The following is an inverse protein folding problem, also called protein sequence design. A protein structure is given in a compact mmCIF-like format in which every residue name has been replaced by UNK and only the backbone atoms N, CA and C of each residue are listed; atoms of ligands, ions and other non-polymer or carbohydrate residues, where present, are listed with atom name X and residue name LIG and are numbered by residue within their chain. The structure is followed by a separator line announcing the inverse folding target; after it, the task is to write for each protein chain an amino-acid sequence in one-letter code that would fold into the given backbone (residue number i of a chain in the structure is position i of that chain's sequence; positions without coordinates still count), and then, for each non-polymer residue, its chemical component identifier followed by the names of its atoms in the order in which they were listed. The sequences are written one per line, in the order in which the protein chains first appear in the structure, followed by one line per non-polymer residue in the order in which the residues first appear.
data_IF_936073444140
#
_entry.id   IF_936073444140
#
_cell.length_a   1.000
_cell.length_b   1.000
_cell.length_c   1.000
_cell.angle_alpha   90.00
_cell.angle_beta   90.00
_cell.angle_gamma   90.00
#
_symmetry.space_group_name_H-M   'P 1'
#
loop_
_entity.id
_entity.type
_entity.pdbx_description
1 polymer ?
#
# COMPACT_ATOMS: atom_id res chain seq x y z
N UNK A 1 22.94 18.13 15.89
CA UNK A 1 22.13 19.11 16.40
C UNK A 1 21.91 19.57 15.18
N UNK A 2 20.43 18.98 14.96
CA UNK A 2 19.15 19.43 13.89
C UNK A 2 17.86 19.58 14.32
N UNK A 3 17.26 20.78 14.60
CA UNK A 3 16.20 21.26 15.96
C UNK A 3 14.86 20.38 15.19
N UNK A 4 13.92 19.94 16.11
CA UNK A 4 12.02 19.43 16.06
C UNK A 4 11.50 20.23 15.34
N UNK A 5 10.89 19.98 14.09
CA UNK A 5 9.68 20.29 13.74
C UNK A 5 8.61 19.79 14.48
N UNK A 6 7.81 20.34 15.35
CA UNK A 6 6.82 19.62 16.36
C UNK A 6 5.72 19.03 15.47
N UNK A 7 5.40 17.96 15.38
CA UNK A 7 4.24 17.00 14.43
C UNK A 7 2.72 17.30 15.65
N UNK A 8 1.86 17.86 15.15
CA UNK A 8 0.61 18.15 15.83
C UNK A 8 0.41 16.47 16.51
N UNK A 9 0.25 15.91 17.64
CA UNK A 9 0.07 14.80 18.12
C UNK A 9 -1.89 14.97 18.59
N UNK A 10 -2.24 13.95 17.27
CA UNK A 10 -3.47 13.65 17.37
C UNK A 10 -3.55 11.99 18.07
N UNK A 11 -4.40 11.40 18.95
CA UNK A 11 -4.42 10.46 19.62
C UNK A 11 -4.61 9.43 18.79
N UNK A 12 -3.48 8.55 18.79
CA UNK A 12 -3.55 7.29 17.58
C UNK A 12 -2.80 7.44 16.52
N UNK A 13 -1.86 8.39 16.52
CA UNK A 13 -0.97 9.10 14.89
C UNK A 13 0.60 9.13 15.84
N UNK A 14 0.78 8.74 17.29
CA UNK A 14 2.00 9.00 17.49
C UNK A 14 3.00 8.24 17.49
N UNK A 15 4.27 8.87 17.20
CA UNK A 15 5.47 8.08 15.81
C UNK A 15 5.45 7.86 14.69
N UNK A 16 6.43 9.15 14.34
CA UNK A 16 6.12 8.67 12.77
C UNK A 16 6.57 6.96 11.99
N UNK A 17 5.47 6.57 11.79
CA UNK A 17 4.98 5.70 11.20
C UNK A 17 5.70 4.85 10.17
N UNK A 18 6.91 4.56 10.56
CA UNK A 18 7.42 3.58 9.89
C UNK A 18 6.90 2.26 10.40
N UNK A 19 6.07 1.53 9.03
CA UNK A 19 5.46 0.56 9.71
C UNK A 19 6.79 -0.99 10.18
N UNK A 20 6.97 -0.96 10.49
CA UNK A 20 8.44 -1.75 10.72
C UNK A 20 7.60 -3.12 11.44
N UNK A 21 6.53 -3.30 11.04
CA UNK A 21 5.73 -4.93 11.74
C UNK A 21 5.10 -5.23 10.02
N UNK A 22 5.91 -7.00 9.36
CA UNK A 22 5.30 -7.20 8.49
C UNK A 22 3.65 -7.32 8.60
N UNK A 23 3.09 -6.64 7.40
CA UNK A 23 2.42 -6.14 6.75
C UNK A 23 1.74 -7.47 5.15
N UNK A 24 0.59 -7.95 5.38
CA UNK A 24 0.07 -8.19 4.01
C UNK A 24 -1.71 -7.64 3.95
N UNK A 25 -1.75 -7.30 2.89
CA UNK A 25 -3.28 -6.43 2.62
C UNK A 25 -3.53 -7.77 1.79
N UNK A 26 -4.84 -7.92 1.66
CA UNK A 26 -5.79 -9.11 1.41
C UNK A 26 -6.85 -7.88 0.43
N UNK A 27 -6.72 -7.90 -0.73
CA UNK A 27 -7.78 -6.97 -1.64
C UNK A 27 -8.92 -7.96 -2.24
N UNK A 28 -10.12 -7.95 -1.68
CA UNK A 28 -11.48 -8.74 -2.66
C UNK A 28 -11.75 -7.34 -3.15
N UNK A 29 -11.98 -7.72 -4.74
CA UNK A 29 -12.35 -7.40 -5.53
C UNK A 29 -10.84 -6.63 -6.47
N UNK A 30 -10.36 -7.41 -6.62
CA UNK A 30 -8.52 -7.01 -6.63
C UNK A 30 -8.88 -6.99 -8.40
N UNK A 31 -9.74 -7.12 -8.83
CA UNK A 31 -10.14 -7.17 -10.49
C UNK A 31 -10.52 -6.04 -10.75
N UNK A 32 -10.99 -5.18 -9.53
CA UNK A 32 -12.45 -3.86 -9.92
C UNK A 32 -11.51 -2.53 -10.76
N UNK A 33 -12.87 -1.34 -10.55
CA UNK A 33 -11.98 -0.21 -11.49
C UNK A 33 -11.13 0.40 -10.04
N UNK A 34 -11.51 0.46 -8.72
CA UNK A 34 -11.09 1.02 -7.43
C UNK A 34 -9.62 0.49 -7.14
N UNK A 35 -9.37 -1.09 -7.55
CA UNK A 35 -7.88 -1.40 -7.12
C UNK A 35 -6.88 -1.04 -8.00
N UNK A 36 -7.54 -0.89 -9.39
CA UNK A 36 -6.46 -0.26 -10.46
C UNK A 36 -6.26 1.17 -10.47
N UNK A 37 -7.07 2.13 -10.39
CA UNK A 37 -7.40 3.41 -9.92
C UNK A 37 -7.22 4.26 -8.86
N UNK A 38 -6.38 3.71 -7.72
CA UNK A 38 -7.09 4.36 -6.35
C UNK A 38 -6.17 3.50 -5.01
N UNK A 39 -6.34 1.81 -5.41
CA UNK A 39 -5.61 1.73 -4.29
C UNK A 39 -4.01 1.10 -4.23
N UNK A 40 -3.85 0.24 -6.14
CA UNK A 40 -2.51 0.08 -5.83
C UNK A 40 -1.78 1.61 -6.13
N UNK A 41 -2.18 1.94 -7.07
CA UNK A 41 -1.46 3.41 -7.22
C UNK A 41 -1.06 4.23 -5.76
N UNK A 42 -1.94 4.41 -4.70
CA UNK A 42 -1.26 4.83 -3.29
C UNK A 42 -1.02 3.76 -2.56
N UNK A 43 -0.89 2.46 -2.89
CA UNK A 43 0.19 1.73 -2.13
C UNK A 43 1.53 1.90 -2.88
N UNK A 44 1.75 2.24 -3.97
CA UNK A 44 3.12 2.38 -4.80
C UNK A 44 3.22 3.70 -3.61
N UNK A 45 2.66 4.82 -4.14
CA UNK A 45 2.97 5.88 -3.32
C UNK A 45 3.80 6.05 -1.98
N UNK A 46 3.01 4.96 -0.59
CA UNK A 46 3.28 4.62 0.05
C UNK A 46 4.69 3.69 0.04
N UNK A 47 4.62 3.16 -0.99
CA UNK A 47 6.09 2.73 -0.97
C UNK A 47 7.18 3.25 -1.36
N UNK A 48 7.03 4.06 -2.33
CA UNK A 48 8.12 5.28 -2.51
C UNK A 48 8.39 6.28 -1.85
N UNK A 49 7.38 6.48 -0.77
CA UNK A 49 7.83 7.40 0.51
C UNK A 49 8.38 6.75 1.32
N UNK A 50 8.55 5.59 1.22
CA UNK A 50 9.26 4.61 2.52
C UNK A 50 8.41 4.39 3.61
N UNK A 51 7.14 4.65 3.51
CA UNK A 51 5.85 4.42 4.46
C UNK A 51 5.27 3.01 4.72
N UNK A 52 6.21 2.12 4.42
CA UNK A 52 5.73 0.83 3.87
C UNK A 52 6.83 0.21 4.92
N UNK A 53 6.39 -1.20 5.54
CA UNK A 53 7.05 -2.07 6.08
C UNK A 53 7.91 -3.00 5.03
N UNK A 54 9.46 -3.38 5.60
CA UNK A 54 10.04 -3.85 4.48
C UNK A 54 9.58 -4.90 3.86
N UNK A 55 8.79 -5.84 4.80
CA UNK A 55 8.59 -7.01 4.94
C UNK A 55 6.52 -7.30 4.25
N UNK A 56 6.48 -6.21 3.30
CA UNK A 56 5.28 -5.87 2.75
C UNK A 56 4.81 -6.96 1.45
N UNK A 57 3.51 -7.14 1.66
CA UNK A 57 2.98 -8.25 0.88
C UNK A 57 1.36 -7.25 0.41
N UNK A 58 0.42 -8.01 -0.66
CA UNK A 58 -0.09 -7.84 -1.49
C UNK A 58 -1.06 -9.05 -2.11
N UNK A 59 -1.99 -9.38 -1.70
CA UNK A 59 -2.64 -10.44 -2.06
C UNK A 59 -4.13 -9.53 -2.57
N UNK A 60 -4.39 -10.26 -4.07
CA UNK A 60 -5.39 -10.36 -5.04
C UNK A 60 -6.54 -11.46 -4.47
N UNK A 61 -7.84 -10.73 -4.51
CA UNK A 61 -9.00 -11.66 -4.43
C UNK A 61 -10.13 -11.62 -5.38
N UNK A 62 -10.63 -12.47 -6.64
CA UNK A 62 -11.55 -11.79 -7.42
C UNK A 62 -12.02 -12.78 -8.14
N UNK A 63 -13.69 -12.70 -8.45
CA UNK A 63 -14.38 -14.04 -9.35
C UNK A 63 -13.46 -14.28 -10.66
N UNK A 64 -12.84 -13.25 -11.19
CA UNK A 64 -12.48 -13.35 -12.74
C UNK A 64 -11.14 -14.33 -12.42
N UNK A 65 -10.52 -15.06 -13.03
CA UNK A 65 -9.75 -16.28 -12.75
C UNK A 65 -8.28 -14.73 -13.69
N UNK A 66 -7.29 -14.86 -13.21
CA UNK A 66 -6.37 -13.86 -13.60
C UNK A 66 -5.05 -14.76 -13.28
N UNK A 67 -3.98 -14.63 -13.88
CA UNK A 67 -2.70 -15.00 -13.29
C UNK A 67 -1.66 -14.03 -12.66
N UNK A 68 -0.99 -14.10 -11.67
CA UNK A 68 -0.32 -13.08 -11.11
C UNK A 68 0.43 -11.93 -12.05
N UNK A 69 0.58 -12.45 -13.23
CA UNK A 69 1.46 -12.04 -14.29
C UNK A 69 0.33 -11.13 -15.64
N UNK A 70 -0.51 -11.44 -15.46
CA UNK A 70 -1.29 -10.68 -16.10
C UNK A 70 -1.85 -10.06 -15.52
N UNK A 71 -2.15 -9.94 -14.27
CA UNK A 71 -2.99 -8.88 -13.22
C UNK A 71 -2.16 -7.84 -12.60
N UNK A 72 -0.32 -8.11 -12.54
CA UNK A 72 0.80 -7.48 -12.50
C UNK A 72 0.68 -6.23 -13.76
N UNK A 73 0.62 -6.86 -14.88
CA UNK A 73 0.64 -6.12 -16.40
C UNK A 73 -0.86 -5.47 -16.55
N UNK A 74 -1.68 -5.70 -15.96
CA UNK A 74 -2.90 -4.82 -15.90
C UNK A 74 -2.89 -3.69 -14.61
N UNK A 75 -2.10 -4.11 -13.48
CA UNK A 75 -1.82 -2.61 -12.81
C UNK A 75 -0.78 -1.72 -12.91
N UNK A 76 0.08 -2.31 -14.06
CA UNK A 76 1.58 -1.45 -14.66
C UNK A 76 0.72 -0.76 -15.68
N UNK A 77 -0.50 -0.40 -16.80
CA UNK A 77 -0.79 -0.32 -17.63
C UNK A 77 -1.92 1.07 -17.45
N UNK A 78 -2.51 0.86 -15.98
CA UNK A 78 -3.68 1.87 -16.04
C UNK A 78 -2.88 3.25 -14.36
#
# INVERSE_FOLDING_TARGET
MVESAKTISLPGLEDGRKADEPCTIVIFGASGDLTARKLIPALYHLHLEGQMPESFRVVGFARREKTDASWRDEMRAG
#
